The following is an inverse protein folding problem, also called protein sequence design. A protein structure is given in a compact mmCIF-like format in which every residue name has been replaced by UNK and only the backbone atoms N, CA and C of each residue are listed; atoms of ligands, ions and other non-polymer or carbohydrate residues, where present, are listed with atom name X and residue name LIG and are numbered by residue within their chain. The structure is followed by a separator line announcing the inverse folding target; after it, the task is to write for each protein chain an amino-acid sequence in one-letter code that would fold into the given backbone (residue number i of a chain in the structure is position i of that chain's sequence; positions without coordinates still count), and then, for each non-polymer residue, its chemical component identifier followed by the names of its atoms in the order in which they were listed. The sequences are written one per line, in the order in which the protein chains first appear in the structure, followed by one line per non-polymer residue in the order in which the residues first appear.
data_IF_321328524320
#
_entry.id   IF_321328524320
#
_cell.length_a   1.000
_cell.length_b   1.000
_cell.length_c   1.000
_cell.angle_alpha   90.00
_cell.angle_beta   90.00
_cell.angle_gamma   90.00
#
_symmetry.space_group_name_H-M   'P 1'
#
loop_
_entity.id
_entity.type
_entity.pdbx_description
1 polymer ?
#
# COMPACT_ATOMS: atom_id res chain seq x y z
N UNK A 1 25.53 -0.11 11.27
CA UNK A 1 24.23 0.20 11.84
C UNK A 1 23.27 -0.85 10.87
N UNK A 2 22.07 -1.08 11.22
CA UNK A 2 21.33 -2.31 10.55
C UNK A 2 20.22 -1.79 9.41
N UNK A 3 20.05 -2.48 8.34
CA UNK A 3 19.10 -1.54 7.41
C UNK A 3 18.19 -2.58 7.62
N UNK A 4 17.14 -2.33 7.99
CA UNK A 4 16.06 -2.63 8.46
C UNK A 4 14.92 -2.36 7.18
N UNK A 5 13.86 -3.53 6.50
CA UNK A 5 13.36 -2.96 5.94
C UNK A 5 12.24 -3.33 6.29
N UNK A 6 11.18 -2.14 6.18
CA UNK A 6 10.03 -1.94 7.21
C UNK A 6 8.51 -1.73 6.43
N UNK A 7 7.59 -2.16 6.84
CA UNK A 7 6.31 -1.78 6.02
C UNK A 7 5.51 -0.96 7.35
N UNK A 8 4.84 0.38 6.79
CA UNK A 8 3.91 0.50 7.23
C UNK A 8 2.21 0.58 6.65
N UNK A 9 1.08 -0.01 7.17
CA UNK A 9 -0.25 -0.57 6.55
C UNK A 9 -0.97 -0.30 7.16
N UNK A 10 -2.16 0.53 6.88
CA UNK A 10 -3.11 0.92 7.65
C UNK A 10 -3.94 2.01 6.66
N UNK A 11 -5.36 2.82 7.09
CA UNK A 11 -5.86 3.73 7.06
C UNK A 11 -4.87 5.19 7.43
N UNK A 12 -4.51 5.37 6.18
CA UNK A 12 -4.03 7.29 5.97
C UNK A 12 -4.85 8.44 5.71
N UNK A 13 -5.80 8.02 5.60
CA UNK A 13 -7.01 8.87 5.57
C UNK A 13 -6.68 9.91 4.20
N UNK A 14 -6.03 9.86 3.31
CA UNK A 14 -5.59 10.55 2.64
C UNK A 14 -5.06 10.12 1.04
N UNK A 15 -5.54 10.10 -0.39
CA UNK A 15 -5.11 9.61 -1.55
C UNK A 15 -3.64 9.77 -1.64
N UNK A 16 -3.12 8.05 -1.83
CA UNK A 16 -1.79 7.92 -1.80
C UNK A 16 -0.74 8.93 -2.56
N UNK A 17 -0.77 9.59 -3.74
CA UNK A 17 -0.53 10.62 -4.33
C UNK A 17 -0.04 11.46 -3.42
N UNK A 18 -1.28 12.02 -2.84
CA UNK A 18 -1.00 13.51 -1.57
C UNK A 18 -0.50 12.45 -0.59
N UNK A 19 -0.30 11.81 0.02
CA UNK A 19 0.93 11.10 0.60
C UNK A 19 2.40 11.64 0.11
N UNK A 20 2.22 10.44 -0.79
CA UNK A 20 3.64 11.12 -1.82
C UNK A 20 4.07 12.26 -2.07
N UNK A 21 3.26 13.10 -2.29
CA UNK A 21 3.74 15.03 -1.97
C UNK A 21 4.13 15.35 -0.99
N UNK A 22 3.16 14.81 0.30
CA UNK A 22 3.61 15.26 1.49
C UNK A 22 5.04 14.70 2.87
N UNK A 23 5.76 13.71 1.74
CA UNK A 23 6.87 13.21 2.17
C UNK A 23 7.64 13.83 1.80
N UNK A 24 8.82 14.30 2.44
CA UNK A 24 10.19 15.00 2.28
C UNK A 24 10.79 14.06 1.49
N UNK A 25 11.85 14.94 0.73
CA UNK A 25 12.51 14.04 -0.70
C UNK A 25 13.49 12.99 -0.17
N UNK A 26 13.95 12.73 1.29
CA UNK A 26 14.76 11.99 1.50
C UNK A 26 14.40 10.61 1.90
N UNK A 27 13.39 10.88 2.78
CA UNK A 27 12.43 9.71 3.11
C UNK A 27 11.16 9.20 1.75
N UNK A 28 11.39 10.32 0.74
CA UNK A 28 10.27 10.02 -0.33
C UNK A 28 11.53 8.86 -1.71
N UNK A 29 12.60 8.89 -1.69
CA UNK A 29 13.11 8.56 -2.26
C UNK A 29 13.93 6.86 -1.85
N UNK A 30 13.64 6.79 -0.35
CA UNK A 30 13.76 5.49 0.45
C UNK A 30 12.42 4.76 0.50
N UNK A 31 11.65 5.36 0.03
CA UNK A 31 10.16 4.62 0.21
C UNK A 31 9.62 4.20 -1.14
N UNK A 32 8.19 3.44 -0.94
CA UNK A 32 7.45 3.41 -2.58
C UNK A 32 6.16 3.28 -1.66
N UNK A 33 5.01 3.98 -1.96
CA UNK A 33 3.59 3.54 -1.56
C UNK A 33 3.25 1.74 -2.79
N UNK A 34 2.50 1.44 -1.90
CA UNK A 34 1.75 0.02 -2.82
C UNK A 34 0.16 0.13 -2.21
N UNK A 35 -0.90 0.20 -2.94
CA UNK A 35 -1.96 1.17 -2.95
C UNK A 35 -2.70 0.07 -4.41
N UNK A 36 -3.65 0.37 -4.22
CA UNK A 36 -4.97 -1.05 -4.71
C UNK A 36 -5.15 0.18 -6.14
N UNK A 37 -6.19 -0.15 -6.93
CA UNK A 37 -6.31 1.00 -8.21
C UNK A 37 -8.09 0.80 -7.32
N UNK A 38 -8.42 0.34 -6.64
CA UNK A 38 -10.24 0.28 -6.61
C UNK A 38 -10.23 0.78 -5.14
N UNK A 39 -11.29 1.80 -5.17
CA UNK A 39 -11.57 2.23 -3.28
C UNK A 39 -11.73 1.28 -2.24
N UNK A 40 -11.22 2.22 -1.42
CA UNK A 40 -10.54 1.48 0.16
C UNK A 40 -11.72 1.43 1.33
N UNK A 41 -12.91 2.13 0.80
CA UNK A 41 -14.06 2.33 1.78
C UNK A 41 -15.20 2.96 0.58
N UNK A 42 -16.47 2.57 1.29
CA UNK A 42 -17.91 2.84 0.87
C UNK A 42 -18.00 3.96 0.24
N UNK A 43 -17.83 4.95 1.04
CA UNK A 43 -17.82 6.50 0.22
C UNK A 43 -16.59 6.62 -0.60
N UNK A 44 -15.89 5.93 -1.02
CA UNK A 44 -14.82 6.08 -2.42
C UNK A 44 -13.48 6.29 -1.84
N UNK A 45 -12.50 6.61 -2.82
CA UNK A 45 -11.23 7.03 -2.43
C UNK A 45 -10.46 5.58 -1.83
N UNK A 46 -8.98 5.84 -2.10
CA UNK A 46 -7.79 5.26 -1.18
C UNK A 46 -7.50 5.69 -0.32
N UNK A 47 -7.74 4.76 0.78
CA UNK A 47 -6.82 5.28 2.11
C UNK A 47 -6.24 4.06 3.08
N UNK A 48 -6.85 3.22 2.39
CA UNK A 48 -6.05 1.93 2.70
C UNK A 48 -4.89 1.13 2.36
N UNK A 49 -3.94 1.82 2.39
CA UNK A 49 -2.76 1.09 2.02
C UNK A 49 -1.54 1.14 2.69
N UNK A 50 -0.24 0.44 1.97
CA UNK A 50 0.80 0.67 2.59
C UNK A 50 2.16 1.53 2.43
N UNK A 51 2.88 1.91 3.53
CA UNK A 51 4.16 2.61 2.79
C UNK A 51 5.48 1.41 3.15
N UNK A 52 6.33 0.92 2.07
CA UNK A 52 7.38 0.35 2.69
C UNK A 52 8.33 1.29 1.94
N UNK A 53 9.72 0.75 3.24
CA UNK A 53 10.94 1.75 2.82
C UNK A 53 11.99 0.44 3.29
N UNK A 54 13.26 1.41 3.45
CA UNK A 54 14.46 1.14 4.04
C UNK A 54 15.34 2.37 3.84
N UNK A 55 15.88 2.74 5.60
CA UNK A 55 16.28 3.99 5.70
C UNK A 55 18.17 4.28 5.35
N UNK A 56 18.29 2.91 4.95
CA UNK A 56 19.77 2.95 4.49
C UNK A 56 19.98 2.87 2.83
N UNK A 57 19.25 1.40 2.57
CA UNK A 57 19.43 1.30 1.13
C UNK A 57 18.22 0.23 0.92
N UNK A 58 17.44 1.75 0.01
CA UNK A 58 16.50 0.89 -0.30
C UNK A 58 15.91 0.34 -1.77
N UNK A 59 15.69 -0.70 -2.15
CA UNK A 59 15.69 -1.42 -3.11
C UNK A 59 13.73 -1.67 -3.52
N UNK A 60 12.71 -1.23 -4.47
CA UNK A 60 11.69 -1.20 -4.26
C UNK A 60 11.35 -3.11 -4.11
N UNK A 61 10.75 -3.83 -3.61
CA UNK A 61 10.27 -4.84 -3.46
C UNK A 61 9.40 -5.13 -5.28
N UNK A 62 9.06 -5.95 -5.27
CA UNK A 62 7.95 -6.35 -6.10
C UNK A 62 6.92 -7.14 -5.95
N UNK A 63 6.44 -6.71 -4.98
CA UNK A 63 4.88 -6.63 -4.09
C UNK A 63 3.65 -5.80 -4.57
N UNK A 64 2.39 -5.85 -4.43
CA UNK A 64 1.60 -5.13 -5.11
C UNK A 64 0.12 -5.11 -3.72
N UNK A 65 -0.65 -4.13 -4.42
CA UNK A 65 -1.61 -4.21 -3.39
C UNK A 65 -2.92 -4.35 -4.40
N UNK A 66 -3.74 -5.22 -3.45
CA UNK A 66 -5.05 -5.06 -3.76
C UNK A 66 -6.27 -5.43 -3.06
N UNK A 67 -7.42 -5.32 -2.92
CA UNK A 67 -8.41 -5.52 -2.58
C UNK A 67 -8.96 -7.09 -1.99
N UNK A 68 -8.68 -7.63 -0.66
CA UNK A 68 -9.13 -8.73 -0.30
C UNK A 68 -10.30 -8.84 -0.71
N UNK A 69 -11.03 -10.21 -0.61
CA UNK A 69 -12.45 -10.71 -0.91
C UNK A 69 -13.08 -9.56 -2.18
N UNK A 70 -12.80 -8.69 -3.20
CA UNK A 70 -12.88 -8.14 -3.96
C UNK A 70 -14.93 -8.35 -4.21
N UNK A 71 -15.69 -8.48 -5.00
CA UNK A 71 -16.90 -8.70 -4.85
C UNK A 71 -17.69 -9.66 -4.56
N UNK A 72 -16.84 -10.63 -3.65
CA UNK A 72 -17.49 -11.54 -3.16
C UNK A 72 -18.54 -11.17 -1.85
N UNK A 73 -19.58 -11.55 -1.85
CA UNK A 73 -20.76 -11.17 -1.04
C UNK A 73 -20.04 -11.98 0.92
N UNK A 74 -18.79 -10.86 1.02
CA UNK A 74 -18.69 -10.75 2.47
C UNK A 74 -19.08 -9.85 3.58
N UNK A 75 -19.79 -10.89 4.33
CA UNK A 75 -20.33 -9.96 5.49
C UNK A 75 -19.56 -9.19 6.33
N UNK A 76 -18.79 -8.08 5.54
CA UNK A 76 -17.85 -7.39 6.36
C UNK A 76 -18.44 -6.33 7.21
N UNK A 77 -18.89 -6.29 8.53
CA UNK A 77 -19.10 -5.51 9.41
C UNK A 77 -18.61 -4.24 9.56
N UNK A 78 -17.90 -3.59 8.37
CA UNK A 78 -16.51 -2.02 8.16
C UNK A 78 -17.50 -1.85 6.91
N UNK A 79 -17.30 -0.24 6.68
CA UNK A 79 -17.66 0.52 5.34
C UNK A 79 -16.01 0.37 4.80
N UNK A 80 -14.72 -0.16 5.08
CA UNK A 80 -13.62 -0.20 4.82
C UNK A 80 -13.64 -1.79 4.22
N UNK A 81 -12.72 -2.02 3.44
CA UNK A 81 -12.36 -2.91 2.27
C UNK A 81 -10.88 -3.45 3.05
N UNK A 82 -10.58 -4.99 3.71
CA UNK A 82 -9.75 -5.14 3.76
C UNK A 82 -9.14 -5.11 2.49
N UNK A 83 -7.15 -4.31 2.67
CA UNK A 83 -6.61 -4.67 1.49
C UNK A 83 -4.93 -5.42 1.72
N UNK A 84 -4.48 -6.17 0.82
CA UNK A 84 -3.49 -7.45 0.89
C UNK A 84 -2.26 -7.06 0.07
N UNK A 85 -1.28 -7.06 0.60
CA UNK A 85 -0.30 -6.83 0.23
C UNK A 85 0.94 -8.18 -0.13
N UNK A 86 0.99 -8.55 -1.38
CA UNK A 86 1.15 -9.51 -1.95
C UNK A 86 2.27 -9.59 -3.09
N UNK A 87 2.91 -10.42 -2.91
CA UNK A 87 3.82 -11.19 -4.42
C UNK A 87 2.85 -11.66 -5.27
N UNK A 88 3.50 -10.74 -6.61
CA UNK A 88 2.62 -10.67 -8.15
C UNK A 88 2.35 -12.74 -8.12
N UNK A 89 1.27 -13.23 -9.18
CA UNK A 89 1.44 -14.64 -9.58
C UNK A 89 2.62 -14.82 -10.31
N UNK A 90 2.97 -15.80 -9.87
CA UNK A 90 4.46 -17.06 -10.82
C UNK A 90 4.07 -16.04 -12.51
N UNK A 91 4.64 -15.09 -13.74
CA UNK A 91 4.90 -14.68 -14.78
C UNK A 91 3.88 -13.66 -15.14
N UNK A 92 3.27 -12.90 -14.08
CA UNK A 92 2.83 -11.55 -14.39
C UNK A 92 4.41 -10.65 -14.49
N UNK A 93 4.30 -9.78 -15.21
CA UNK A 93 5.61 -8.68 -15.35
C UNK A 93 5.77 -8.33 -14.12
N UNK A 94 7.14 -7.93 -13.77
CA UNK A 94 7.99 -7.69 -12.27
C UNK A 94 7.80 -6.38 -12.28
#
# INVERSE_FOLDING_TARGET
MQATNWMIAGDFNRNPDNLRMAIETPVRNNTVILAPSDPTQRSGGILDYAVVGNAIAFIPPVLRAGLLFGERATQISSDHYPVGIFLPPPGEPR
#
